data_IF_973506675122
#
_entry.id   IF_973506675122
#
_cell.length_a   1.000
_cell.length_b   1.000
_cell.length_c   1.000
_cell.angle_alpha   90.00
_cell.angle_beta   90.00
_cell.angle_gamma   90.00
#
_symmetry.space_group_name_H-M   'P 1'
#
loop_
_entity.id
_entity.type
_entity.pdbx_description
1 polymer ?
#
# COMPACT_ATOMS: atom_id res chain seq x y z
N UNK A 1 -7.97 6.06 -4.91
CA UNK A 1 -7.21 6.69 -3.76
C UNK A 1 -7.61 6.16 -2.66
N UNK A 2 -6.76 5.64 -1.57
CA UNK A 2 -6.66 5.30 -0.31
C UNK A 2 -6.93 6.37 0.37
N UNK A 3 -8.79 6.51 1.43
CA UNK A 3 -8.91 7.17 2.09
C UNK A 3 -8.76 6.64 3.62
N UNK A 4 -9.12 7.70 4.51
CA UNK A 4 -9.13 7.18 6.02
C UNK A 4 -10.94 5.93 6.16
N UNK A 5 -11.52 6.35 4.92
CA UNK A 5 -13.07 5.24 4.96
C UNK A 5 -11.83 3.66 4.79
N UNK A 6 -10.97 3.56 3.42
CA UNK A 6 -10.81 2.72 3.34
C UNK A 6 -9.72 1.84 4.44
N UNK A 7 -8.88 2.62 5.02
CA UNK A 7 -8.29 2.32 6.68
C UNK A 7 -8.85 2.04 7.56
N UNK A 8 -10.30 2.75 7.56
CA UNK A 8 -11.34 2.01 9.04
C UNK A 8 -11.93 0.74 8.56
N UNK A 9 -11.52 0.36 7.81
CA UNK A 9 -12.63 -1.02 6.78
C UNK A 9 -11.60 -1.94 6.78
N UNK A 10 -10.39 -2.23 7.28
CA UNK A 10 -9.34 -2.70 7.58
C UNK A 10 -9.49 -3.57 9.13
N UNK A 11 -9.65 -4.89 8.72
CA UNK A 11 -10.38 -5.34 9.85
C UNK A 11 -9.32 -6.84 9.94
N UNK A 12 -8.75 -7.32 8.89
CA UNK A 12 -8.01 -8.56 8.77
C UNK A 12 -6.43 -8.33 8.84
N UNK A 13 -6.12 -8.26 10.18
CA UNK A 13 -4.90 -7.46 9.77
C UNK A 13 -3.67 -8.63 9.90
N UNK A 14 -2.38 -9.01 9.56
CA UNK A 14 -2.19 -7.29 8.82
C UNK A 14 -2.42 -7.62 7.21
N UNK A 15 -2.95 -5.92 6.90
CA UNK A 15 -3.45 -5.48 5.68
C UNK A 15 -2.77 -5.02 4.63
N UNK A 16 -2.07 -5.43 3.60
CA UNK A 16 -1.27 -4.28 2.58
C UNK A 16 -2.31 -3.85 1.50
N UNK A 17 -2.95 -3.12 1.72
CA UNK A 17 -3.59 -1.66 0.61
C UNK A 17 -3.12 -1.73 -0.77
N UNK A 18 -2.73 -1.85 -2.11
CA UNK A 18 -2.52 -1.14 -3.01
C UNK A 18 -3.27 -0.21 -3.52
N UNK A 19 -2.50 0.66 -4.08
CA UNK A 19 -3.07 1.89 -5.04
C UNK A 19 -1.68 2.24 -5.86
N UNK A 20 -3.13 3.40 -6.75
CA UNK A 20 -2.78 3.26 -7.95
C UNK A 20 -2.83 5.45 -8.62
N UNK A 21 -2.40 6.08 -9.19
CA UNK A 21 -2.63 7.62 -8.85
C UNK A 21 -2.43 7.69 -10.78
N UNK A 22 -3.39 8.23 -11.15
CA UNK A 22 -2.38 9.12 -12.45
C UNK A 22 -3.37 10.35 -12.70
N UNK A 23 -2.43 11.53 -12.75
CA UNK A 23 -3.26 12.71 -13.37
C UNK A 23 -1.82 13.67 -13.47
N UNK A 24 -2.61 15.00 -13.98
CA UNK A 24 -1.57 16.02 -14.20
C UNK A 24 -1.36 16.72 -13.46
N UNK A 25 -0.17 17.38 -13.37
CA UNK A 25 0.57 18.25 -12.40
C UNK A 25 0.93 19.33 -12.80
N UNK A 26 0.14 20.38 -12.03
CA UNK A 26 1.08 21.67 -12.61
C UNK A 26 2.19 22.32 -13.02
N UNK A 27 2.83 23.43 -13.26
CA UNK A 27 3.94 23.81 -13.33
C UNK A 27 4.46 24.14 -12.02
N UNK A 28 5.49 24.16 -11.04
CA UNK A 28 5.68 24.62 -9.98
C UNK A 28 4.67 24.27 -9.05
N UNK A 29 3.76 23.15 -8.96
CA UNK A 29 2.99 22.80 -7.75
C UNK A 29 2.91 21.58 -7.44
N UNK A 30 2.40 20.89 -6.38
CA UNK A 30 2.05 19.47 -6.20
C UNK A 30 0.63 19.18 -6.69
N UNK A 31 0.85 17.90 -6.53
CA UNK A 31 -1.14 17.27 -7.35
C UNK A 31 -2.31 17.79 -6.56
N UNK A 32 -2.34 17.63 -7.43
CA UNK A 32 -4.34 18.50 -6.56
C UNK A 32 -5.23 17.67 -7.33
N UNK A 33 -5.82 16.78 -6.17
CA UNK A 33 -6.03 16.75 -5.00
C UNK A 33 -4.44 16.04 -4.47
N UNK A 34 -4.01 16.38 -3.32
CA UNK A 34 -2.78 15.06 -3.22
C UNK A 34 -3.11 13.68 -3.49
N UNK A 35 -2.19 12.94 -3.53
CA UNK A 35 -2.29 11.47 -3.68
C UNK A 35 -2.22 10.61 -2.73
N UNK A 36 -2.09 11.01 -1.52
CA UNK A 36 -2.42 10.56 -0.13
C UNK A 36 -1.87 11.93 0.71
N UNK A 37 -3.03 11.63 1.77
CA UNK A 37 -3.35 12.36 2.93
C UNK A 37 -3.92 11.87 4.16
N UNK A 38 -3.73 10.99 4.68
CA UNK A 38 -4.27 10.28 5.92
C UNK A 38 -3.47 10.72 7.35
N UNK A 39 -4.98 10.95 8.06
CA UNK A 39 -4.57 12.25 8.99
C UNK A 39 -6.11 11.49 10.05
N UNK A 40 -5.22 10.83 11.66
CA UNK A 40 -6.41 10.33 12.22
C UNK A 40 -6.77 9.03 12.37
N UNK A 41 -5.83 7.86 12.01
CA UNK A 41 -5.96 6.72 11.78
C UNK A 41 -5.52 5.82 12.99
N UNK A 42 -4.97 6.45 14.10
CA UNK A 42 -5.05 6.20 15.00
C UNK A 42 -6.44 5.21 15.81
N UNK A 43 -6.51 3.75 16.00
CA UNK A 43 -5.01 3.62 16.83
C UNK A 43 -4.68 2.29 15.84
N UNK A 44 -4.75 2.54 14.79
CA UNK A 44 -3.80 1.56 13.79
C UNK A 44 -2.47 2.19 13.31
N UNK A 45 -1.48 1.45 12.80
CA UNK A 45 -0.12 2.21 12.51
C UNK A 45 -0.16 1.33 10.67
N UNK A 46 0.31 2.71 10.48
CA UNK A 46 0.45 2.63 8.92
C UNK A 46 1.62 2.72 8.46
N UNK A 47 2.28 1.81 7.64
CA UNK A 47 3.65 1.73 6.78
C UNK A 47 3.40 1.78 5.16
N UNK A 48 3.96 2.93 4.64
CA UNK A 48 3.73 3.08 2.96
C UNK A 48 5.23 2.62 2.68
N UNK A 49 4.65 1.92 1.50
CA UNK A 49 5.98 0.62 0.75
C UNK A 49 5.96 1.00 -0.65
N UNK A 50 7.13 -0.02 -1.15
CA UNK A 50 7.38 -0.40 -2.73
C UNK A 50 6.90 1.02 -3.80
N UNK A 51 6.89 2.50 -3.15
CA UNK A 51 6.79 3.87 -3.48
C UNK A 51 7.55 3.41 -5.46
N UNK A 52 6.55 3.98 -6.10
CA UNK A 52 7.05 3.75 -7.57
C UNK A 52 6.41 4.66 -8.41
N UNK A 53 7.25 6.03 -9.25
CA UNK A 53 6.45 7.21 -9.94
C UNK A 53 7.19 6.92 -10.89
N UNK A 54 6.88 7.79 -12.38
CA UNK A 54 7.32 8.60 -13.51
C UNK A 54 8.66 8.83 -13.39
N UNK A 55 9.52 8.19 -13.70
CA UNK A 55 11.20 8.82 -13.87
C UNK A 55 11.32 10.35 -14.39
N UNK A 56 11.34 11.33 -13.72
CA UNK A 56 11.72 12.29 -14.35
C UNK A 56 12.87 13.29 -13.41
N UNK A 57 13.95 14.05 -14.02
CA UNK A 57 14.73 14.30 -12.96
C UNK A 57 14.25 16.09 -12.20
N UNK A 58 12.72 16.80 -12.77
CA UNK A 58 12.63 17.66 -12.98
C UNK A 58 11.30 17.98 -11.67
N UNK A 59 10.45 16.82 -11.17
CA UNK A 59 9.74 15.96 -10.66
C UNK A 59 10.46 15.64 -8.86
N UNK A 60 9.97 16.06 -7.73
CA UNK A 60 10.46 15.17 -6.76
C UNK A 60 8.82 14.62 -5.89
N UNK A 61 9.40 13.51 -5.27
CA UNK A 61 8.67 12.59 -4.29
C UNK A 61 8.84 13.70 -2.77
N UNK A 62 7.53 13.93 -1.80
CA UNK A 62 7.48 14.04 -1.29
C UNK A 62 6.90 13.16 -0.19
N UNK A 63 7.47 13.14 0.44
CA UNK A 63 6.73 11.89 2.31
C UNK A 63 6.72 12.90 3.21
N UNK A 64 5.68 12.67 3.80
CA UNK A 64 5.91 13.34 5.24
C UNK A 64 4.75 12.50 6.38
N UNK A 65 6.16 11.49 6.99
CA UNK A 65 5.62 10.57 8.23
C UNK A 65 5.70 11.12 9.57
N UNK A 66 5.02 11.93 10.33
CA UNK A 66 4.70 12.06 11.61
C UNK A 66 5.98 13.01 11.36
N UNK A 67 6.94 12.87 11.78
CA UNK A 67 8.16 14.23 11.92
C UNK A 67 9.21 14.11 10.74
N UNK A 68 9.06 13.30 9.98
CA UNK A 68 9.89 12.51 8.64
C UNK A 68 9.24 13.14 8.18
N UNK A 69 10.59 13.74 7.00
CA UNK A 69 9.99 14.86 6.15
C UNK A 69 11.22 14.54 4.89
N UNK A 70 10.67 14.08 3.75
CA UNK A 70 11.49 13.50 2.49
C UNK A 70 11.19 14.05 1.17
N UNK A 71 12.08 14.84 0.89
CA UNK A 71 12.45 15.24 -0.85
C UNK A 71 12.82 14.48 -1.69
N UNK A 72 12.70 13.51 -2.60
CA UNK A 72 13.18 12.59 -3.45
C UNK A 72 13.15 12.78 -4.41
N UNK A 73 13.86 12.96 -5.72
CA UNK A 73 14.10 13.54 -7.11
C UNK A 73 13.58 11.78 -8.00
N UNK A 74 12.28 12.39 -8.65
CA UNK A 74 11.17 11.13 -9.31
C UNK A 74 12.66 10.47 -10.29
N UNK A 75 13.75 10.98 -10.46
CA UNK A 75 14.95 10.56 -11.89
C UNK A 75 15.40 9.49 -11.03
N UNK A 76 15.97 9.61 -9.48
CA UNK A 76 16.77 9.19 -8.87
C UNK A 76 15.91 7.59 -8.54
N UNK A 77 15.32 7.48 -9.11
CA UNK A 77 14.23 6.01 -8.89
C UNK A 77 14.64 4.99 -9.42
N UNK A 78 14.28 3.77 -8.99
CA UNK A 78 14.26 2.23 -9.78
C UNK A 78 13.28 2.35 -10.70
N UNK A 79 13.72 2.19 -12.18
CA UNK A 79 12.69 1.94 -13.40
C UNK A 79 13.58 2.05 -14.23
N UNK A 80 13.00 1.57 -15.68
CA UNK A 80 13.32 1.16 -16.77
C UNK A 80 12.81 2.66 -17.77
N UNK A 81 13.93 3.47 -17.72
CA UNK A 81 12.99 4.84 -18.59
C UNK A 81 12.97 4.77 -19.81
N UNK A 82 12.85 3.50 -20.56
CA UNK A 82 12.90 3.51 -22.22
C UNK A 82 11.18 2.32 -22.07
N UNK A 83 10.55 2.20 -21.11
CA UNK A 83 9.26 1.39 -21.13
C UNK A 83 8.10 2.08 -21.29
N UNK A 84 7.28 2.08 -22.57
CA UNK A 84 6.64 3.15 -22.68
C UNK A 84 5.56 3.98 -22.38
N UNK A 85 5.22 3.05 -21.14
CA UNK A 85 3.69 3.20 -20.53
C UNK A 85 3.69 2.69 -18.79
N UNK A 86 5.15 2.18 -18.33
CA UNK A 86 5.19 1.32 -17.31
C UNK A 86 6.59 1.09 -16.79
N UNK A 87 7.50 1.84 -16.81
CA UNK A 87 9.05 1.19 -16.91
C UNK A 87 8.90 1.66 -15.03
N UNK A 88 7.96 1.50 -14.28
CA UNK A 88 7.98 1.93 -12.88
C UNK A 88 8.25 0.27 -11.94
N UNK A 89 9.88 0.74 -11.27
CA UNK A 89 10.13 -0.04 -10.60
C UNK A 89 9.60 0.17 -9.13
N UNK A 90 9.33 -0.82 -8.23
CA UNK A 90 9.10 -0.21 -6.83
C UNK A 90 10.32 0.04 -6.00
N UNK A 91 10.72 1.22 -5.76
CA UNK A 91 11.71 1.19 -4.63
C UNK A 91 11.65 0.72 -3.50
N UNK A 92 12.64 0.80 -2.55
CA UNK A 92 12.58 0.40 -1.27
C UNK A 92 12.24 0.90 -0.19
N UNK A 93 11.18 1.59 -0.55
CA UNK A 93 10.44 2.51 0.87
C UNK A 93 9.67 1.85 1.43
N UNK A 94 10.10 1.98 2.77
CA UNK A 94 9.59 1.28 4.01
C UNK A 94 9.50 2.83 5.69
N UNK A 95 8.49 2.94 5.12
CA UNK A 95 8.15 4.64 6.30
C UNK A 95 7.12 4.28 6.98
N UNK A 96 7.35 4.01 8.05
CA UNK A 96 6.19 4.06 9.36
C UNK A 96 5.60 5.22 9.68
N UNK A 97 4.38 5.55 10.04
CA UNK A 97 3.49 6.33 10.53
C UNK A 97 2.40 5.59 11.38
N UNK A 98 2.89 6.58 12.32
CA UNK A 98 1.76 6.40 13.48
C UNK A 98 0.44 7.52 13.96
N UNK A 99 0.50 8.95 13.01
CA UNK A 99 0.06 9.59 13.28
C UNK A 99 -1.07 10.73 11.74
N UNK A 100 0.50 10.96 11.37
CA UNK A 100 0.37 11.50 9.82
C UNK A 100 1.01 10.70 8.98
N UNK A 101 0.18 10.56 7.42
CA UNK A 101 1.19 9.67 6.47
C UNK A 101 0.72 10.80 5.29
N UNK A 102 1.43 11.22 5.25
CA UNK A 102 1.15 12.42 3.35
C UNK A 102 1.97 12.00 2.44
N UNK A 103 1.52 11.88 1.36
CA UNK A 103 2.34 11.71 -0.04
C UNK A 103 1.84 12.17 -1.14
N UNK A 104 2.85 12.79 -1.68
CA UNK A 104 2.48 13.78 -2.46
C UNK A 104 3.64 14.06 -3.79
N UNK A 105 3.40 14.53 -5.32
CA UNK A 105 4.17 14.42 -6.32
C UNK A 105 4.36 16.11 -6.58
N UNK A 106 5.43 16.67 -6.95
CA UNK A 106 5.99 18.35 -6.95
C UNK A 106 6.60 17.85 -8.38
N UNK A 107 6.12 18.76 -9.21
CA UNK A 107 6.20 19.00 -10.70
C UNK A 107 7.00 20.83 -10.74
N UNK A 108 8.07 20.51 -11.43
CA UNK A 108 8.75 21.87 -11.59
C UNK A 108 8.46 22.28 -12.89
N UNK A 109 8.71 21.57 -14.02
CA UNK A 109 8.08 22.34 -15.40
C UNK A 109 6.26 21.79 -15.73
N UNK A 110 5.98 21.03 -14.40
CA UNK A 110 4.91 20.47 -15.14
C UNK A 110 4.58 19.16 -16.30
N UNK A 111 3.47 18.50 -16.05
CA UNK A 111 3.45 17.48 -17.04
C UNK A 111 2.13 16.98 -16.69
N UNK A 112 1.71 15.94 -17.97
CA UNK A 112 0.68 15.45 -18.13
C UNK A 112 0.72 13.72 -17.99
N UNK A 113 -0.22 12.83 -17.48
CA UNK A 113 -0.51 12.05 -17.33
C UNK A 113 1.00 11.30 -16.51
N UNK A 114 1.34 11.80 -15.34
CA UNK A 114 2.27 11.37 -14.12
C UNK A 114 1.03 10.12 -13.63
N UNK A 115 2.47 9.15 -13.34
CA UNK A 115 1.54 7.66 -12.98
C UNK A 115 2.58 7.17 -11.76
N UNK A 116 2.06 6.94 -10.76
CA UNK A 116 2.49 6.48 -9.23
C UNK A 116 1.49 5.42 -8.57
N UNK A 117 2.62 4.09 -8.09
CA UNK A 117 1.76 3.15 -7.12
C UNK A 117 2.73 3.39 -5.83
N UNK A 118 1.60 3.08 -5.01
CA UNK A 118 2.58 2.43 -3.70
C UNK A 118 1.30 1.61 -2.79
N UNK A 119 2.04 0.62 -1.93
CA UNK A 119 1.56 0.11 -0.88
C UNK A 119 0.88 0.42 0.77
N UNK A 120 0.00 0.45 1.40
CA UNK A 120 0.08 0.81 2.56
C UNK A 120 -0.64 -0.22 3.42
N UNK A 121 0.98 -0.57 4.30
CA UNK A 121 0.72 -1.66 5.59
C UNK A 121 -0.55 -1.11 6.45
N UNK A 122 -2.02 -1.82 6.77
CA UNK A 122 -2.34 -1.28 7.88
C UNK A 122 -2.77 -2.71 9.31
N UNK A 123 -2.15 -2.16 9.94
CA UNK A 123 -1.97 -3.56 11.57
C UNK A 123 -2.65 -2.45 12.87
N UNK A 124 -2.98 -3.34 13.50
CA UNK A 124 -2.83 -2.98 15.31
C UNK A 124 -1.75 -3.40 15.27
N UNK A 125 -1.15 -2.27 16.33
CA UNK A 125 0.10 -1.92 17.24
C UNK A 125 0.32 -3.02 18.37
N UNK A 126 0.96 -3.53 18.17
CA UNK A 126 1.66 -4.17 19.42
C UNK A 126 2.22 -3.75 20.34
N UNK A 127 2.54 -4.19 21.77
CA UNK A 127 3.39 -3.79 22.64
C UNK A 127 4.59 -3.33 22.52
N UNK A 128 4.93 -4.42 21.52
CA UNK A 128 6.93 -3.90 20.67
C UNK A 128 6.62 -2.96 20.03
N UNK A 129 5.29 -2.25 19.26
CA UNK A 129 5.43 -1.95 18.28
C UNK A 129 5.01 -0.47 18.92
N UNK A 130 4.59 -0.46 19.70
CA UNK A 130 4.20 0.65 20.63
C UNK A 130 5.50 1.49 21.41
N UNK A 131 6.25 0.36 21.84
CA UNK A 131 7.59 0.73 22.59
C UNK A 131 8.72 1.39 21.36
N UNK A 132 8.54 0.46 20.19
CA UNK A 132 9.54 1.20 19.14
C UNK A 132 8.86 2.44 18.57
N UNK A 133 7.76 2.61 18.19
CA UNK A 133 6.96 4.22 17.86
C UNK A 133 7.46 5.06 19.09
N UNK A 134 7.79 5.20 20.43
CA UNK A 134 7.89 6.13 21.59
C UNK A 134 6.82 6.02 21.96
N UNK A 135 5.36 5.64 22.10
CA UNK A 135 4.32 5.77 22.24
C UNK A 135 4.08 5.34 23.58
N UNK A 136 3.12 6.46 24.64
CA UNK A 136 2.55 6.04 25.55
C UNK A 136 2.13 4.74 25.82
N UNK A 137 2.06 2.89 26.32
CA UNK A 137 1.66 2.25 26.99
C UNK A 137 0.52 2.55 28.14
N UNK A 138 -0.72 1.71 27.82
CA UNK A 138 -1.52 1.45 28.69
C UNK A 138 -1.17 0.99 30.03
N UNK A 139 -1.80 1.05 31.39
CA UNK A 139 -1.61 0.39 32.27
C UNK A 139 -1.27 -1.10 32.26
N UNK A 140 -1.73 -1.59 31.25
CA UNK A 140 -2.52 -3.17 30.93
C UNK A 140 -1.17 -3.62 30.34
N UNK A 141 -0.86 -2.57 29.29
CA UNK A 141 0.28 -3.17 28.50
C UNK A 141 1.91 -3.08 29.07
N UNK A 142 1.96 -2.08 29.92
CA UNK A 142 2.95 -1.96 30.89
C UNK A 142 3.28 -3.42 31.87
N UNK A 143 1.92 -4.31 32.35
CA UNK A 143 2.22 -4.76 32.81
C UNK A 143 2.56 -6.19 31.92
N UNK A 144 2.24 -6.15 31.30
CA UNK A 144 2.64 -7.16 29.65
C UNK A 144 4.01 -7.11 30.15
N UNK A 145 4.36 -5.60 29.56
CA UNK A 145 5.92 -5.63 29.31
C UNK A 145 6.84 -5.90 30.09
N UNK A 146 6.44 -5.69 31.52
CA UNK A 146 7.27 -5.76 32.28
C UNK A 146 7.15 -7.71 33.53
N UNK A 147 5.93 -8.36 32.72
CA UNK A 147 6.32 -9.54 33.09
C UNK A 147 6.46 -10.54 31.82
N UNK A 148 6.57 -10.11 30.76
CA UNK A 148 7.01 -10.71 29.76
C UNK A 148 8.63 -10.21 29.15
N UNK A 149 9.06 -8.83 29.61
CA UNK A 149 10.56 -8.49 29.63
C UNK A 149 10.60 -8.00 28.00
N UNK A 150 9.49 -7.58 27.29
CA UNK A 150 9.40 -7.06 26.03
C UNK A 150 10.21 -6.11 25.21
N UNK A 151 10.19 -5.19 26.43
CA UNK A 151 11.47 -3.74 26.17
C UNK A 151 13.13 -4.12 25.73
N UNK A 152 13.08 -5.48 26.57
CA UNK A 152 14.44 -6.21 26.26
C UNK A 152 14.75 -6.86 24.90
N UNK A 153 13.88 -6.98 24.61
CA UNK A 153 13.94 -7.93 23.09
C UNK A 153 13.39 -6.51 22.23
N UNK A 154 12.94 -5.99 22.19
CA UNK A 154 12.69 -4.76 21.45
C UNK A 154 14.01 -3.52 21.22
N UNK A 155 14.84 -3.75 22.69
CA UNK A 155 16.26 -3.17 22.83
C UNK A 155 17.26 -4.10 21.81
N UNK A 156 17.26 -5.31 21.68
CA UNK A 156 17.64 -6.11 21.38
C UNK A 156 17.71 -6.41 19.41
N UNK A 157 16.86 -5.77 19.17
CA UNK A 157 16.04 -5.69 17.65
C UNK A 157 15.04 -7.14 17.33
N UNK A 158 14.74 -7.96 18.03
CA UNK A 158 14.08 -8.94 18.01
C UNK A 158 12.83 -8.96 17.79
N UNK A 159 12.25 -7.51 18.23
CA UNK A 159 10.75 -7.59 18.18
C UNK A 159 10.53 -6.21 17.74
N UNK A 160 9.47 -5.89 17.04
CA UNK A 160 8.38 -6.53 15.86
C UNK A 160 9.37 -7.15 15.11
N UNK A 161 8.68 -8.18 14.64
CA UNK A 161 9.07 -8.97 13.69
C UNK A 161 8.79 -8.01 12.18
N UNK A 162 9.99 -8.14 11.25
CA UNK A 162 9.55 -7.51 9.92
C UNK A 162 8.14 -8.36 9.14
N UNK A 163 6.85 -7.92 8.90
CA UNK A 163 5.72 -7.95 8.32
C UNK A 163 5.66 -9.32 7.62
N UNK A 164 6.62 -9.65 6.61
CA UNK A 164 6.73 -10.94 6.02
C UNK A 164 7.01 -12.14 6.62
N UNK A 165 8.18 -11.68 7.84
CA UNK A 165 8.45 -12.77 8.70
C UNK A 165 7.32 -13.37 9.67
N UNK A 166 6.74 -12.26 9.92
CA UNK A 166 5.30 -12.85 10.73
C UNK A 166 3.97 -13.42 9.55
N UNK A 167 4.18 -12.92 8.84
CA UNK A 167 3.68 -13.70 7.71
C UNK A 167 3.50 -15.09 7.73
N UNK A 168 4.68 -15.38 7.47
CA UNK A 168 5.42 -16.47 7.29
C UNK A 168 5.46 -17.62 8.43
N UNK A 169 5.40 -16.96 9.59
CA UNK A 169 5.19 -17.70 10.53
C UNK A 169 3.35 -17.87 11.48
N UNK A 170 2.88 -16.86 10.89
CA UNK A 170 0.76 -16.96 11.06
C UNK A 170 0.40 -17.80 10.48
N UNK A 171 0.69 -17.74 9.16
CA UNK A 171 0.09 -18.42 7.96
C UNK A 171 0.71 -19.55 7.13
N UNK A 172 0.27 -20.88 6.65
CA UNK A 172 0.45 -22.13 6.13
C UNK A 172 -0.03 -21.74 4.92
N UNK A 173 0.70 -21.54 3.71
CA UNK A 173 0.59 -21.11 2.46
C UNK A 173 0.25 -22.76 1.67
N UNK A 174 -1.22 -23.43 2.04
CA UNK A 174 -1.63 -24.33 1.01
C UNK A 174 -1.23 -24.32 -0.12
N UNK A 175 -1.77 -23.40 -1.01
CA UNK A 175 -1.87 -23.53 -2.56
C UNK A 175 -1.24 -21.94 -2.97
N UNK A 176 -0.40 -21.53 -3.84
CA UNK A 176 -0.39 -20.02 -4.66
C UNK A 176 -1.01 -20.12 -6.27
N UNK A 177 -1.28 -19.44 -6.68
CA UNK A 177 -1.90 -19.75 -8.01
C UNK A 177 -2.53 -18.20 -8.78
N UNK A 178 -2.00 -18.45 -9.77
CA UNK A 178 -2.22 -16.70 -10.64
C UNK A 178 -3.20 -17.39 -11.72
N UNK A 179 -4.51 -16.60 -11.09
CA UNK A 179 -5.72 -16.56 -12.55
C UNK A 179 -5.44 -15.44 -13.72
N UNK A 180 -5.26 -15.81 -14.57
CA UNK A 180 -5.07 -14.79 -15.72
C UNK A 180 -6.32 -15.03 -16.35
N UNK A 181 -6.66 -13.60 -17.13
CA UNK A 181 -8.40 -13.11 -17.89
C UNK A 181 -7.53 -12.27 -18.98
N UNK A 182 -8.16 -12.37 -20.39
CA UNK A 182 -8.39 -11.84 -21.50
C UNK A 182 -9.88 -11.22 -21.17
N UNK A 183 -9.79 -10.18 -21.56
CA UNK A 183 -11.62 -9.69 -21.92
C UNK A 183 -11.47 -8.34 -22.39
N UNK A 184 -12.55 -8.03 -23.34
CA UNK A 184 -12.86 -6.56 -23.91
C UNK A 184 -13.68 -5.45 -22.92
N UNK A 185 -13.41 -4.94 -21.90
CA UNK A 185 -14.06 -4.11 -21.06
C UNK A 185 -14.41 -3.31 -22.42
N UNK A 186 -16.03 -2.79 -22.07
CA UNK A 186 -17.01 -2.54 -22.10
C UNK A 186 -17.48 -0.78 -21.75
N UNK A 187 -18.11 -0.08 -22.00
CA UNK A 187 -18.02 1.47 -21.32
C UNK A 187 -19.76 1.10 -19.68
N UNK A 188 -19.55 -0.07 -19.69
CA UNK A 188 -20.55 -0.43 -18.98
C UNK A 188 -19.88 -0.89 -17.55
N UNK A 189 -20.12 -0.29 -16.38
CA UNK A 189 -19.87 -0.55 -15.26
C UNK A 189 -20.08 -2.00 -14.57
N UNK A 190 -19.50 -3.17 -13.98
CA UNK A 190 -19.96 -4.14 -13.74
C UNK A 190 -19.56 -5.20 -14.09
N UNK A 191 -18.58 -5.15 -14.87
CA UNK A 191 -17.83 -6.48 -15.34
C UNK A 191 -17.34 -7.67 -14.15
N UNK A 192 -17.66 -8.48 -13.52
CA UNK A 192 -16.91 -9.27 -12.93
C UNK A 192 -16.04 -9.94 -13.45
N UNK A 193 -15.33 -9.99 -12.84
CA UNK A 193 -13.78 -10.95 -13.56
C UNK A 193 -13.52 -12.41 -13.01
N UNK A 194 -13.55 -12.43 -11.63
CA UNK A 194 -13.66 -13.66 -10.97
C UNK A 194 -14.18 -13.80 -9.80
N UNK A 195 -14.80 -14.54 -9.37
CA UNK A 195 -15.46 -14.46 -8.31
C UNK A 195 -14.68 -16.00 -7.57
N UNK A 196 -13.98 -15.60 -6.89
CA UNK A 196 -13.53 -16.45 -5.98
C UNK A 196 -13.72 -17.34 -4.35
N UNK A 197 -13.79 -18.34 -3.90
CA UNK A 197 -14.52 -19.12 -2.46
C UNK A 197 -13.93 -19.70 -2.06
N UNK A 198 -13.26 -19.56 -0.57
CA UNK A 198 -12.58 -20.50 -0.01
C UNK A 198 -13.03 -21.66 0.21
N UNK A 199 -11.97 -22.57 0.24
CA UNK A 199 -12.53 -23.84 1.03
C UNK A 199 -12.90 -23.84 2.15
N UNK A 200 -13.52 -25.03 2.74
CA UNK A 200 -13.94 -24.80 4.39
C UNK A 200 -12.99 -24.70 5.15
N UNK A 201 -12.41 -24.36 6.10
CA UNK A 201 -11.25 -24.00 6.94
C UNK A 201 -10.17 -23.48 6.58
N UNK A 202 -10.26 -22.79 4.91
CA UNK A 202 -8.98 -22.17 4.63
C UNK A 202 -9.55 -20.92 4.50
N UNK A 203 -8.55 -19.48 3.84
CA UNK A 203 -9.24 -18.34 4.16
C UNK A 203 -8.25 -17.83 2.35
N UNK A 204 -8.98 -17.09 1.79
CA UNK A 204 -7.68 -16.40 0.51
C UNK A 204 -7.12 -15.44 0.89
N UNK A 205 -6.09 -14.88 0.27
CA UNK A 205 -5.32 -13.92 0.21
C UNK A 205 -5.22 -13.72 -1.29
N UNK A 206 -5.29 -11.99 -1.94
CA UNK A 206 -4.91 -11.48 -2.73
C UNK A 206 -3.74 -11.07 -2.31
N UNK A 207 -2.45 -11.77 -3.46
CA UNK A 207 -1.18 -11.32 -2.90
C UNK A 207 -0.70 -10.23 -3.90
N UNK A 208 -0.97 -10.63 -5.27
CA UNK A 208 -0.66 -9.76 -6.32
C UNK A 208 -1.70 -9.04 -7.75
N UNK A 209 -1.51 -8.52 -7.95
CA UNK A 209 -2.18 -7.99 -9.05
C UNK A 209 -1.48 -7.08 -10.70
N UNK A 210 -1.59 -7.92 -11.17
CA UNK A 210 -1.09 -7.07 -12.56
C UNK A 210 -2.42 -7.01 -13.74
N UNK A 211 -2.17 -5.54 -14.73
CA UNK A 211 -2.87 -5.58 -15.84
C UNK A 211 -1.86 -4.59 -16.84
N UNK A 212 -2.32 -4.89 -17.84
CA UNK A 212 -1.79 -4.40 -19.28
C UNK A 212 -3.07 -3.80 -20.07
N UNK A 213 -3.29 -2.57 -19.41
CA UNK A 213 -5.08 -2.19 -20.22
C UNK A 213 -4.42 -1.02 -21.19
N UNK A 214 -5.12 -0.90 -22.34
CA UNK A 214 -5.39 -0.14 -23.65
C UNK A 214 -5.80 1.16 -23.37
N UNK A 215 -6.48 1.34 -22.81
CA UNK A 215 -7.63 2.28 -21.80
C UNK A 215 -7.44 2.33 -20.51
N UNK A 216 -8.17 3.77 -19.78
CA UNK A 216 -8.13 3.68 -18.42
C UNK A 216 -9.17 2.85 -17.84
N UNK A 217 -8.92 1.66 -17.44
CA UNK A 217 -9.88 0.92 -16.92
C UNK A 217 -9.51 0.83 -15.11
N UNK A 218 -10.77 0.85 -14.35
CA UNK A 218 -10.52 0.97 -12.49
C UNK A 218 -10.86 -0.88 -12.38
N UNK A 219 -10.54 -0.85 -11.59
CA UNK A 219 -10.51 -2.50 -10.82
C UNK A 219 -11.20 -2.08 -9.18
N UNK A 220 -12.59 -3.18 -9.27
CA UNK A 220 -12.89 -2.84 -8.04
C UNK A 220 -12.67 -4.50 -7.26
N UNK A 221 -12.27 -4.55 -6.12
CA UNK A 221 -11.82 -5.74 -5.18
C UNK A 221 -13.35 -5.89 -4.17
N UNK A 222 -14.25 -6.78 -4.23
CA UNK A 222 -15.23 -7.02 -3.25
C UNK A 222 -14.68 -7.92 -2.51
N UNK A 223 -14.58 -7.78 -0.70
CA UNK A 223 -14.24 -8.68 0.20
C UNK A 223 -15.35 -9.48 0.90
N UNK A 224 -15.59 -10.26 1.50
CA UNK A 224 -16.47 -10.84 2.11
C UNK A 224 -17.92 -9.85 2.01
N UNK A 225 -18.50 -9.55 2.86
CA UNK A 225 -19.31 -8.56 2.96
C UNK A 225 -19.16 -6.96 2.80
N UNK A 226 -18.22 -6.78 2.19
CA UNK A 226 -17.05 -5.55 2.21
C UNK A 226 -17.53 -5.44 0.50
N UNK A 227 -18.72 -4.78 -0.06
CA UNK A 227 -18.73 -4.62 -1.07
C UNK A 227 -17.94 -3.27 -1.37
N UNK A 228 -16.96 -3.66 -2.45
CA UNK A 228 -16.38 -2.30 -2.84
C UNK A 228 -15.38 -1.58 -1.94
N UNK A 229 -14.78 -2.92 -1.13
CA UNK A 229 -13.62 -2.57 -0.57
C UNK A 229 -12.61 -1.82 -0.95
N UNK A 230 -12.16 -1.76 -2.38
CA UNK A 230 -11.41 -1.33 -3.23
C UNK A 230 -11.77 -0.77 -4.38
N UNK A 231 -12.60 0.00 -4.34
CA UNK A 231 -13.17 0.67 -5.83
C UNK A 231 -13.02 1.57 -7.37
N UNK A 232 -11.74 1.58 -6.55
CA UNK A 232 -10.86 2.70 -7.84
C UNK A 232 -9.73 2.82 -8.44
N UNK A 233 -8.98 1.20 -8.47
CA UNK A 233 -7.57 1.17 -8.18
C UNK A 233 -7.21 1.58 -9.94
N UNK A 234 -6.93 2.69 -10.38
CA UNK A 234 -6.45 2.90 -11.53
C UNK A 234 -5.58 1.53 -12.45
N UNK A 235 -5.87 0.88 -13.38
CA UNK A 235 -4.98 -0.09 -13.82
C UNK A 235 -3.98 0.69 -14.51
N UNK A 236 -4.07 1.88 -15.24
CA UNK A 236 -2.98 2.43 -16.03
C UNK A 236 -1.91 2.43 -15.87
N UNK A 237 -1.37 2.87 -14.73
CA UNK A 237 -0.08 2.63 -14.13
C UNK A 237 0.65 0.88 -14.28
N UNK A 238 -0.04 0.07 -14.49
CA UNK A 238 0.03 -1.20 -14.33
C UNK A 238 0.74 -1.82 -15.71
N UNK A 239 1.72 -2.89 -15.42
CA UNK A 239 2.31 -3.63 -16.76
C UNK A 239 2.07 -5.05 -15.95
N UNK A 240 2.31 -5.98 -17.56
CA UNK A 240 2.22 -7.64 -16.82
C UNK A 240 3.57 -7.81 -16.62
N UNK A 241 4.87 -6.61 -16.94
CA UNK A 241 6.23 -6.59 -16.08
C UNK A 241 6.53 -6.84 -14.81
N UNK A 242 5.32 -5.86 -14.03
CA UNK A 242 5.37 -5.54 -12.87
C UNK A 242 4.36 -6.18 -11.67
N UNK A 243 4.70 -6.65 -10.50
CA UNK A 243 3.36 -7.03 -9.68
C UNK A 243 3.30 -6.18 -8.84
N UNK A 244 2.08 -5.51 -8.91
CA UNK A 244 1.33 -4.75 -7.49
C UNK A 244 1.48 -5.50 -6.54
N UNK A 245 2.03 -4.94 -5.81
CA UNK A 245 1.95 -6.84 -4.22
C UNK A 245 0.41 -5.72 -3.13
N UNK A 246 0.10 -6.80 -2.78
CA UNK A 246 -1.09 -6.54 -1.73
C UNK A 246 -1.21 -7.70 -1.28
N UNK A 247 -2.02 -7.46 -0.31
CA UNK A 247 -2.15 -8.48 0.80
C UNK A 247 -3.57 -8.41 1.81
N UNK A 248 -4.41 -8.92 1.02
CA UNK A 248 -6.07 -8.68 1.51
C UNK A 248 -6.47 -10.21 1.29
N UNK A 249 -6.55 -10.50 2.70
CA UNK A 249 -7.09 -11.55 3.17
C UNK A 249 -8.76 -11.55 3.26
N UNK A 250 -9.41 -12.73 3.07
CA UNK A 250 -10.79 -12.74 2.66
C UNK A 250 -10.84 -14.13 2.55
N UNK A 251 -12.26 -14.26 3.68
CA UNK A 251 -12.62 -15.45 4.64
C UNK A 251 -14.16 -16.30 4.05
#
# INVERSE_FOLDING_TARGET
MITEATIRAVHLYPELIPDTWVGNIAATSEAVPPILDLRRFSPLFLRLQDIAVTRRDSDELRILADKTRNAIVAGSLIGNPNAALGGIAPSNFNILATEKLYYNLYSTPGGFAFTSYYGVWAWKPTVADKLLAEKTLTPEESRINEELGISKTVEKGLHPLPTPLQIEREYQILDEMTYGHMFTVTALPGLTISTLHPRPDEFLVLTKITCDPSVTVFLTIDRDDDAGYRTTLNTLPLSLDFDLKCFIPAL
#
